data_IF_491874842345
#
_entry.id   IF_491874842345
#
_cell.length_a   1.000
_cell.length_b   1.000
_cell.length_c   1.000
_cell.angle_alpha   90.00
_cell.angle_beta   90.00
_cell.angle_gamma   90.00
#
_symmetry.space_group_name_H-M   'P 1'
#
loop_
_entity.id
_entity.type
_entity.pdbx_description
1 polymer ?
#
# COMPACT_ATOMS: atom_id res chain seq x y z
N UNK A 1 -12.15 15.50 16.54
CA UNK A 1 -10.84 14.37 16.31
C UNK A 1 -11.42 13.91 15.20
N UNK A 2 -9.87 13.38 13.82
CA UNK A 2 -10.32 12.92 13.27
C UNK A 2 -10.38 11.26 13.05
N UNK A 3 -10.76 10.68 12.39
CA UNK A 3 -10.35 9.31 12.00
C UNK A 3 -8.68 8.91 12.14
N UNK A 4 -8.31 9.86 11.64
CA UNK A 4 -6.37 9.67 11.79
C UNK A 4 -5.86 10.01 13.04
N UNK A 5 -6.53 10.06 14.28
CA UNK A 5 -5.89 10.18 15.63
C UNK A 5 -5.18 9.61 15.87
N UNK A 6 -3.70 9.49 16.06
CA UNK A 6 -3.15 8.57 16.22
C UNK A 6 -3.19 7.11 15.76
N UNK A 7 -3.62 7.26 14.43
CA UNK A 7 -3.64 5.86 14.27
C UNK A 7 -2.57 5.83 12.93
N UNK A 8 -2.15 4.44 12.31
CA UNK A 8 -1.32 4.03 11.71
C UNK A 8 -1.22 4.02 10.24
N UNK A 9 -0.83 4.40 9.34
CA UNK A 9 -1.12 4.46 7.85
C UNK A 9 0.12 3.53 7.03
N UNK A 10 0.18 2.45 6.27
CA UNK A 10 0.38 2.41 5.30
C UNK A 10 0.90 2.69 4.19
N UNK A 11 1.39 2.83 3.03
CA UNK A 11 1.53 2.91 1.95
C UNK A 11 2.66 2.47 1.17
N UNK A 12 1.94 1.06 0.64
CA UNK A 12 2.52 0.37 -0.48
C UNK A 12 3.03 1.14 -1.56
N UNK A 13 4.04 0.41 -2.53
CA UNK A 13 4.90 1.58 -3.61
C UNK A 13 4.74 3.02 -2.77
N UNK A 14 4.94 3.42 -2.03
CA UNK A 14 5.19 4.46 -1.08
C UNK A 14 6.43 5.46 -1.69
N UNK A 15 7.00 4.92 -2.32
CA UNK A 15 7.94 5.53 -3.62
C UNK A 15 7.73 5.74 -4.55
N UNK A 16 6.56 5.35 -5.22
CA UNK A 16 6.06 5.88 -6.58
C UNK A 16 5.57 7.30 -6.31
N UNK A 17 5.39 7.84 -7.59
CA UNK A 17 4.58 9.04 -7.99
C UNK A 17 3.12 8.94 -7.11
N UNK A 18 2.36 8.02 -7.37
CA UNK A 18 1.37 8.06 -6.41
C UNK A 18 1.36 7.79 -4.95
N UNK A 19 2.50 6.95 -4.41
CA UNK A 19 2.45 7.01 -2.99
C UNK A 19 3.25 8.20 -2.44
N UNK A 20 4.16 9.24 -3.41
CA UNK A 20 4.37 10.19 -3.04
C UNK A 20 3.42 11.02 -2.58
N UNK A 21 2.26 11.17 -3.47
CA UNK A 21 0.62 12.30 -3.65
C UNK A 21 0.18 11.86 -2.18
N UNK A 22 0.11 10.51 -2.07
CA UNK A 22 -0.81 10.24 -0.64
C UNK A 22 0.10 10.63 0.59
N UNK A 23 1.38 10.54 0.28
CA UNK A 23 1.81 10.96 1.84
C UNK A 23 1.94 12.57 1.51
N UNK A 24 2.08 13.28 0.80
CA UNK A 24 2.37 14.99 0.91
C UNK A 24 1.11 15.26 1.69
N UNK A 25 -0.29 14.39 1.25
CA UNK A 25 -1.51 14.42 1.39
C UNK A 25 -2.00 14.40 3.17
N UNK A 26 -1.14 13.08 3.59
CA UNK A 26 -1.62 13.15 5.07
C UNK A 26 -0.21 13.37 6.07
N UNK A 27 1.15 14.06 5.61
CA UNK A 27 1.72 13.50 6.43
C UNK A 27 1.44 14.90 7.63
N UNK A 28 0.63 16.58 7.12
CA UNK A 28 0.50 16.69 8.13
C UNK A 28 -0.81 16.67 9.14
N UNK A 29 -1.31 15.37 8.60
CA UNK A 29 -2.36 14.96 9.66
C UNK A 29 -1.96 14.46 11.03
N UNK A 30 -3.22 13.90 12.03
CA UNK A 30 -2.69 14.39 13.06
C UNK A 30 -2.77 12.28 13.63
N UNK A 31 -2.08 11.97 12.26
CA UNK A 31 -1.80 10.20 12.52
C UNK A 31 -0.44 10.18 13.42
N UNK A 32 -0.29 9.11 14.24
CA UNK A 32 0.69 8.86 14.55
C UNK A 32 2.34 8.63 13.84
N UNK A 33 1.97 7.74 12.56
CA UNK A 33 3.11 7.29 12.25
C UNK A 33 2.63 7.16 10.66
N UNK A 34 3.33 7.13 9.68
CA UNK A 34 3.08 6.93 8.05
C UNK A 34 3.95 6.03 7.74
N UNK A 35 4.05 4.57 7.53
CA UNK A 35 5.37 3.46 7.08
C UNK A 35 4.87 3.62 5.95
N UNK A 36 6.00 3.69 4.17
CA UNK A 36 6.24 3.64 3.32
C UNK A 36 7.01 2.32 2.84
N UNK A 37 6.46 1.58 2.42
CA UNK A 37 6.67 0.21 2.09
C UNK A 37 6.97 0.35 0.44
N UNK A 38 8.52 -0.18 0.17
CA UNK A 38 8.41 -0.37 -0.96
C UNK A 38 9.97 -1.08 -1.36
N UNK A 39 10.21 -1.25 -3.04
CA UNK A 39 11.65 -2.71 -3.31
C UNK A 39 12.48 -1.82 -2.96
N UNK A 40 12.35 -0.15 -3.50
CA UNK A 40 13.32 0.97 -3.66
C UNK A 40 14.07 1.47 -2.54
N UNK A 41 15.01 0.50 -2.18
CA UNK A 41 15.99 1.32 -0.90
C UNK A 41 16.33 2.70 -1.29
N UNK A 42 16.97 2.77 -2.77
CA UNK A 42 17.90 4.18 -2.72
C UNK A 42 16.43 5.30 -2.71
N UNK A 43 15.15 5.34 -3.55
CA UNK A 43 14.50 5.78 -3.26
C UNK A 43 13.65 6.22 -2.32
N UNK A 44 14.05 5.10 -0.99
CA UNK A 44 13.16 5.26 0.98
C UNK A 44 14.50 6.35 1.40
N UNK A 45 15.70 6.19 0.74
CA UNK A 45 16.58 6.71 1.18
C UNK A 45 16.88 8.08 0.97
N UNK A 46 16.70 8.83 -0.67
CA UNK A 46 16.60 9.83 -0.89
C UNK A 46 15.42 10.41 -0.17
N UNK A 47 14.27 10.13 0.08
CA UNK A 47 12.89 10.58 0.65
C UNK A 47 13.21 10.60 1.78
N UNK A 48 13.54 9.54 3.02
CA UNK A 48 14.30 9.98 4.36
C UNK A 48 15.17 11.46 4.48
N UNK A 49 15.80 11.53 3.61
CA UNK A 49 16.58 12.61 3.40
C UNK A 49 15.52 14.17 3.31
N UNK A 50 15.01 13.81 2.09
CA UNK A 50 14.19 14.99 1.98
C UNK A 50 13.13 15.55 2.58
N UNK A 51 12.68 14.65 3.38
CA UNK A 51 11.43 14.59 4.59
C UNK A 51 12.40 14.96 5.89
N UNK A 52 12.99 14.40 6.10
CA UNK A 52 13.78 14.25 7.82
C UNK A 52 12.45 14.65 8.56
N UNK A 53 10.85 13.67 8.80
CA UNK A 53 9.80 13.77 9.58
C UNK A 53 10.03 12.72 10.49
N UNK A 54 9.66 12.52 11.63
CA UNK A 54 10.30 10.98 12.73
C UNK A 54 8.79 10.41 12.66
N UNK A 55 7.76 11.16 12.14
CA UNK A 55 6.44 10.29 11.97
C UNK A 55 6.25 9.25 10.55
N UNK A 56 7.36 9.39 9.69
CA UNK A 56 7.49 8.72 8.30
C UNK A 56 8.52 7.63 8.88
N UNK A 57 8.36 6.21 8.35
CA UNK A 57 8.84 5.48 9.01
C UNK A 57 9.06 4.55 7.67
N UNK A 58 10.38 4.16 7.01
CA UNK A 58 10.54 3.21 5.81
C UNK A 58 10.90 1.68 6.42
N UNK A 59 10.07 1.07 5.47
CA UNK A 59 10.24 -0.30 5.36
C UNK A 59 10.81 -1.01 3.82
N UNK A 60 11.90 -1.66 3.54
CA UNK A 60 12.57 -2.13 2.81
C UNK A 60 11.37 -3.58 2.12
N UNK A 61 10.70 -3.64 1.31
CA UNK A 61 9.95 -5.18 1.39
C UNK A 61 9.60 -5.06 -0.24
N UNK A 62 8.53 -6.23 -0.53
CA UNK A 62 8.54 -6.61 -1.65
C UNK A 62 6.74 -7.27 -1.38
N UNK A 63 5.79 -6.75 -1.86
CA UNK A 63 4.72 -7.53 -1.53
C UNK A 63 4.14 -8.72 -2.29
N UNK A 64 5.06 -9.25 -3.00
CA UNK A 64 5.11 -10.75 -3.29
C UNK A 64 5.62 -11.39 -2.53
N UNK A 65 6.37 -10.98 -1.86
CA UNK A 65 6.58 -11.67 0.03
C UNK A 65 6.05 -11.81 0.76
N UNK A 66 4.91 -12.29 1.44
CA UNK A 66 4.14 -12.60 2.71
C UNK A 66 4.82 -11.97 3.54
N UNK A 67 6.02 -12.49 3.51
CA UNK A 67 7.37 -12.26 4.85
C UNK A 67 6.80 -10.73 5.32
N UNK A 68 7.36 -9.84 3.94
CA UNK A 68 8.31 -8.78 4.53
C UNK A 68 6.81 -7.88 4.65
N UNK A 69 5.70 -8.35 3.81
CA UNK A 69 4.51 -7.54 4.44
C UNK A 69 3.98 -7.57 6.06
N UNK A 70 3.99 -8.98 6.17
CA UNK A 70 3.48 -9.57 7.52
C UNK A 70 4.75 -8.03 8.64
N UNK A 71 5.93 -8.19 8.30
CA UNK A 71 6.76 -7.29 9.19
C UNK A 71 6.24 -5.97 8.95
N UNK A 72 5.79 -5.11 7.81
CA UNK A 72 5.36 -3.88 7.87
C UNK A 72 3.90 -3.54 8.27
N UNK A 73 3.43 -4.81 8.89
CA UNK A 73 1.82 -4.77 8.48
C UNK A 73 1.50 -5.18 10.80
N UNK A 74 2.17 -4.71 11.35
CA UNK A 74 1.81 -4.70 12.79
C UNK A 74 1.45 -3.90 13.47
N UNK A 75 0.37 -3.60 13.88
CA UNK A 75 0.08 -2.06 14.19
C UNK A 75 -1.04 -1.15 13.71
N UNK A 76 -0.74 -1.27 12.03
CA UNK A 76 -1.10 -0.63 11.00
C UNK A 76 -3.03 -1.23 11.05
N UNK A 77 -3.17 0.59 11.04
CA UNK A 77 -4.81 0.81 11.09
C UNK A 77 -5.60 0.96 9.68
N UNK A 78 -4.57 2.00 8.68
CA UNK A 78 -4.97 2.02 7.31
C UNK A 78 -3.95 1.44 6.22
N UNK A 79 -4.75 1.28 5.10
CA UNK A 79 -3.24 0.94 4.17
C UNK A 79 -3.96 1.27 2.65
N UNK A 80 -3.22 2.37 2.04
CA UNK A 80 -2.90 2.74 0.94
C UNK A 80 -2.29 2.16 0.12
N UNK A 81 -2.86 1.14 -0.85
CA UNK A 81 -2.17 0.09 -1.39
C UNK A 81 -1.79 0.47 -2.70
N UNK A 82 -0.67 1.66 -3.21
CA UNK A 82 -0.20 2.08 -4.62
C UNK A 82 0.31 1.19 -5.37
N UNK A 83 1.15 -0.23 -4.41
CA UNK A 83 1.76 -1.16 -5.04
C UNK A 83 0.96 -1.72 -6.58
N UNK A 84 -0.15 -1.85 -6.36
CA UNK A 84 -1.03 -2.05 -7.60
C UNK A 84 -0.78 -1.69 -8.92
N UNK A 85 -0.20 0.00 -9.01
CA UNK A 85 -0.35 0.58 -10.15
C UNK A 85 1.28 0.06 -10.71
N UNK A 86 1.33 -0.64 -12.00
CA UNK A 86 2.08 -1.59 -12.43
C UNK A 86 2.61 -0.31 -13.26
N UNK A 87 3.98 -0.37 -13.75
CA UNK A 87 4.83 0.09 -14.89
C UNK A 87 4.08 -0.29 -16.40
N UNK A 88 3.17 0.21 -17.29
CA UNK A 88 2.87 -0.58 -18.57
C UNK A 88 3.61 -1.17 -19.32
N UNK A 89 4.66 -0.81 -19.28
CA UNK A 89 6.02 -1.32 -20.37
C UNK A 89 6.05 -3.01 -19.81
N UNK A 90 6.22 -3.05 -19.27
CA UNK A 90 5.77 -4.74 -18.69
C UNK A 90 4.58 -5.35 -18.96
N UNK A 91 3.40 -4.84 -18.76
CA UNK A 91 2.40 -5.21 -19.23
C UNK A 91 2.53 -5.71 -20.62
N UNK A 92 2.91 -5.20 -21.31
CA UNK A 92 3.07 -4.99 -23.33
C UNK A 92 3.20 -6.07 -23.38
N UNK A 93 4.93 -6.81 -23.13
CA UNK A 93 5.65 -8.34 -22.83
C UNK A 93 5.27 -9.09 -22.42
N UNK A 94 4.83 -8.79 -21.60
CA UNK A 94 4.21 -10.16 -20.41
C UNK A 94 2.92 -9.61 -19.44
N UNK A 95 1.93 -9.54 -19.95
CA UNK A 95 0.87 -9.20 -19.38
C UNK A 95 0.13 -10.01 -18.25
N UNK A 96 0.36 -11.38 -18.73
CA UNK A 96 -0.54 -12.43 -18.02
C UNK A 96 0.51 -12.08 -16.61
N UNK A 97 2.02 -12.50 -16.60
CA UNK A 97 2.94 -12.24 -15.61
C UNK A 97 2.42 -10.89 -15.01
N UNK A 98 2.43 -9.97 -14.93
CA UNK A 98 2.06 -8.89 -14.80
C UNK A 98 0.73 -9.10 -13.81
N UNK A 99 -0.25 -9.33 -14.53
CA UNK A 99 -1.64 -9.23 -13.70
C UNK A 99 -1.77 -10.34 -12.60
N UNK A 100 -0.85 -11.85 -12.75
CA UNK A 100 -0.66 -12.39 -11.49
C UNK A 100 0.17 -11.74 -10.71
N UNK A 101 1.08 -11.48 -10.63
CA UNK A 101 1.89 -10.45 -9.74
C UNK A 101 1.83 -10.02 -9.03
N UNK A 102 0.18 -9.04 -9.42
CA UNK A 102 -0.61 -7.38 -8.67
C UNK A 102 -1.60 -8.56 -8.30
N UNK A 103 -1.95 -9.70 -8.57
CA UNK A 103 -3.25 -10.09 -8.11
C UNK A 103 -2.46 -10.87 -6.29
N UNK A 104 -0.83 -11.28 -6.71
CA UNK A 104 -0.60 -12.05 -6.04
C UNK A 104 -0.57 -11.02 -4.46
N UNK A 105 0.49 -9.82 -4.87
CA UNK A 105 0.94 -8.91 -4.31
C UNK A 105 -0.32 -8.76 -3.22
N UNK A 106 -1.27 -7.85 -4.43
CA UNK A 106 -2.87 -7.85 -3.41
C UNK A 106 -3.31 -8.59 -2.62
N UNK A 107 -3.35 -9.95 -2.77
CA UNK A 107 -3.63 -10.97 -1.59
C UNK A 107 -2.87 -11.04 -0.51
N UNK A 108 -1.80 -10.58 -0.77
CA UNK A 108 -0.65 -10.84 0.25
C UNK A 108 -0.97 -9.11 1.28
N UNK A 109 -1.00 -8.58 0.76
CA UNK A 109 -1.66 -7.19 1.55
C UNK A 109 -2.63 -7.72 2.25
N UNK A 110 -3.85 -8.22 1.65
CA UNK A 110 -5.21 -8.44 2.09
C UNK A 110 -5.32 -9.18 3.05
N UNK A 111 -4.57 -10.54 3.01
CA UNK A 111 -4.47 -11.21 4.23
C UNK A 111 -3.67 -11.00 5.05
N UNK A 112 -2.64 -9.94 4.87
CA UNK A 112 -1.90 -9.29 6.04
C UNK A 112 -2.79 -8.65 6.79
N UNK A 113 -3.58 -7.88 6.44
CA UNK A 113 -4.43 -6.97 6.88
C UNK A 113 -5.62 -7.41 7.77
N UNK A 114 -5.85 -8.24 7.31
CA UNK A 114 -7.00 -9.17 7.92
C UNK A 114 -6.23 -9.88 9.11
N UNK A 115 -5.06 -10.66 9.17
CA UNK A 115 -4.52 -11.46 9.91
C UNK A 115 -4.13 -9.78 11.23
N UNK A 116 -3.78 -9.24 11.22
CA UNK A 116 -3.14 -7.80 11.90
C UNK A 116 -4.30 -7.13 12.03
N UNK A 117 -5.62 -7.25 11.83
CA UNK A 117 -6.90 -6.19 12.43
C UNK A 117 -6.82 -5.11 11.66
N UNK A 118 -6.40 -4.19 10.55
CA UNK A 118 -6.12 -3.53 9.94
C UNK A 118 -7.89 -2.94 9.99
N UNK A 119 -8.14 -1.51 9.90
CA UNK A 119 -9.58 -1.04 10.02
C UNK A 119 -9.83 -0.79 8.44
N UNK A 120 -9.19 -0.51 7.89
CA UNK A 120 -9.30 -0.12 6.12
C UNK A 120 -8.58 -0.49 5.44
N UNK A 121 -8.42 -0.92 4.01
CA UNK A 121 -7.76 -0.54 3.15
C UNK A 121 -8.31 0.15 1.83
N UNK A 122 -7.08 0.99 1.32
CA UNK A 122 -7.81 1.15 -0.39
C UNK A 122 -6.49 0.38 -0.94
N UNK A 123 -7.13 -0.57 -1.98
CA UNK A 123 -6.69 -0.93 -2.96
C UNK A 123 -6.69 0.06 -4.70
N UNK A 124 -5.85 0.79 -5.05
CA UNK A 124 -5.75 1.12 -6.23
C UNK A 124 -4.97 0.46 -7.15
N UNK A 125 -6.13 0.68 -8.29
CA UNK A 125 -5.77 0.23 -9.59
C UNK A 125 -5.86 1.34 -10.94
N UNK A 126 -5.31 0.86 -12.02
CA UNK A 126 -5.53 2.50 -13.02
C UNK A 126 -5.91 1.50 -14.18
N UNK A 127 -6.62 2.62 -14.84
CA UNK A 127 -7.13 2.15 -16.21
C UNK A 127 -6.02 1.77 -17.52
N UNK A 128 -4.87 2.42 -16.98
CA UNK A 128 -3.52 1.84 -17.86
C UNK A 128 -3.01 0.96 -17.47
N UNK A 129 -3.23 0.11 -16.47
CA UNK A 129 -2.81 -1.34 -16.54
C UNK A 129 -3.09 -2.15 -18.35
N UNK A 130 -2.27 -3.29 -18.11
CA UNK A 130 -2.23 -4.42 -19.36
C UNK A 130 -3.73 -4.49 -19.46
N UNK A 131 -4.62 -4.89 -19.10
CA UNK A 131 -6.08 -4.83 -19.24
C UNK A 131 -6.93 -3.36 -19.23
N UNK A 132 -8.06 -3.24 -19.93
CA UNK A 132 -8.45 -2.07 -19.74
C UNK A 132 -9.35 -2.41 -18.24
N UNK A 133 -9.07 -1.54 -17.15
CA UNK A 133 -9.42 -1.50 -15.95
C UNK A 133 -9.76 -0.74 -15.34
N UNK A 134 -10.79 -0.09 -15.11
CA UNK A 134 -11.47 1.46 -14.59
C UNK A 134 -10.66 1.51 -13.03
N UNK A 135 -10.38 2.42 -12.66
CA UNK A 135 -10.03 2.73 -11.61
C UNK A 135 -10.34 1.93 -10.65
N UNK A 136 -10.08 1.28 -9.45
CA UNK A 136 -10.78 0.70 -8.40
C UNK A 136 -10.28 0.98 -7.24
N UNK A 137 -11.25 0.95 -5.97
CA UNK A 137 -10.99 1.03 -4.51
C UNK A 137 -12.21 -0.05 -3.83
N UNK A 138 -11.23 -0.66 -2.84
CA UNK A 138 -12.00 -2.10 -2.17
C UNK A 138 -11.35 -1.22 -0.78
N UNK A 139 -13.01 -1.30 0.02
CA UNK A 139 -12.63 -1.13 1.04
C UNK A 139 -12.46 -2.33 1.97
N UNK A 140 -11.42 -2.48 3.05
CA UNK A 140 -10.94 -3.56 3.81
C UNK A 140 -12.05 -3.86 4.78
N UNK A 141 -12.97 -2.44 5.60
CA UNK A 141 -13.55 -2.52 5.90
C UNK A 141 -15.10 -3.46 5.38
N UNK A 142 -15.76 -3.37 4.57
CA UNK A 142 -16.47 -3.86 3.82
C UNK A 142 -15.92 -5.70 3.35
N UNK A 143 -14.53 -5.84 3.15
CA UNK A 143 -14.59 -7.08 2.93
C UNK A 143 -14.32 -7.98 4.49
N UNK A 144 -13.69 -7.13 5.31
CA UNK A 144 -14.20 -7.31 7.03
C UNK A 144 -15.37 -8.12 7.61
N UNK A 145 -16.51 -7.32 7.28
CA UNK A 145 -17.55 -7.57 7.35
C UNK A 145 -17.82 -8.43 6.86
N UNK A 146 -17.79 -8.63 5.43
CA UNK A 146 -17.77 -10.03 5.15
C UNK A 146 -17.73 -11.36 5.47
N UNK A 147 -16.32 -10.85 5.92
CA UNK A 147 -15.73 -12.28 5.85
C UNK A 147 -16.01 -12.53 7.65
N UNK A 148 -16.57 -11.62 8.37
CA UNK A 148 -17.40 -12.20 10.02
C UNK A 148 -18.48 -13.09 10.08
N UNK A 149 -18.96 -12.85 8.86
CA UNK A 149 -20.83 -13.55 8.84
C UNK A 149 -20.21 -14.64 8.13
N UNK A 150 -19.17 -15.03 7.63
CA UNK A 150 -18.39 -16.59 6.79
C UNK A 150 -17.98 -17.64 7.87
#
# INVERSE_FOLDING_TARGET
MSIFSDKVLLITGGTGSFGNAVLRRFIDSDLREIRIFSRDEKKQDDMRHHLQNPKVKFYIGDVRDKRSVDGAMSGVDYIFHAAALKQVPSCEFFPTQAVRTNVLGTENVLDSAIAHGVKNIVVLSTDKACYPVNAMAVSYTHLRAHETRG
#
